data_IF_106023502087
#
_entry.id   IF_106023502087
#
_cell.length_a   1.000
_cell.length_b   1.000
_cell.length_c   1.000
_cell.angle_alpha   90.00
_cell.angle_beta   90.00
_cell.angle_gamma   90.00
#
_symmetry.space_group_name_H-M   'P 1'
#
loop_
_entity.id
_entity.type
_entity.pdbx_description
1 polymer ?
#
# COMPACT_ATOMS: atom_id res chain seq x y z
N UNK A 1 10.45 15.02 -2.42
CA UNK A 1 9.95 13.49 -3.09
C UNK A 1 9.33 12.79 -1.87
N UNK A 2 9.22 13.04 -0.54
CA UNK A 2 8.94 12.34 0.44
C UNK A 2 7.22 12.56 0.86
N UNK A 3 7.11 13.83 -0.06
CA UNK A 3 5.24 13.91 -0.14
C UNK A 3 4.79 13.61 -0.52
N UNK A 4 5.03 13.06 -2.15
CA UNK A 4 4.85 12.00 -2.67
C UNK A 4 4.74 10.32 -2.65
N UNK A 5 5.57 10.34 -1.88
CA UNK A 5 5.66 8.51 -1.17
C UNK A 5 4.61 8.61 -0.17
N UNK A 6 4.58 9.84 1.03
CA UNK A 6 3.24 9.71 1.92
C UNK A 6 2.15 9.79 1.36
N UNK A 7 1.64 10.46 0.04
CA UNK A 7 0.52 10.57 -0.35
C UNK A 7 0.09 9.14 -1.30
N UNK A 8 0.93 8.59 -1.21
CA UNK A 8 0.56 7.14 -2.11
C UNK A 8 0.55 6.08 -1.25
N UNK A 9 1.09 6.37 -0.09
CA UNK A 9 0.68 5.12 0.99
C UNK A 9 -0.34 5.78 1.77
N UNK A 10 -0.89 6.82 1.80
CA UNK A 10 -2.17 7.31 2.58
C UNK A 10 -3.09 7.02 0.97
N UNK A 11 -3.03 6.59 0.07
CA UNK A 11 -3.91 6.11 -1.36
C UNK A 11 -4.03 4.73 -1.21
N UNK A 12 -2.73 4.21 -0.94
CA UNK A 12 -2.78 2.46 -0.53
C UNK A 12 -3.57 2.30 0.39
N UNK A 13 -3.25 2.73 1.84
CA UNK A 13 -3.92 2.54 2.71
C UNK A 13 -5.87 2.74 2.01
N UNK A 14 -6.15 4.05 1.70
CA UNK A 14 -7.74 4.18 1.20
C UNK A 14 -7.98 3.26 0.79
N UNK A 15 -7.30 2.38 -0.74
CA UNK A 15 -8.02 1.49 -1.33
C UNK A 15 -7.95 0.26 -0.74
N UNK A 16 -7.18 -0.05 0.24
CA UNK A 16 -7.70 -1.58 0.77
C UNK A 16 -9.14 -1.29 1.14
N UNK A 17 -9.67 -0.64 1.34
CA UNK A 17 -10.94 -0.72 1.45
C UNK A 17 -12.03 -0.80 0.43
N UNK A 18 -11.46 -0.48 -0.95
CA UNK A 18 -12.43 -0.48 -2.46
C UNK A 18 -12.20 -1.41 -3.20
N UNK A 19 -10.94 -1.85 -3.50
CA UNK A 19 -10.59 -3.34 -4.85
C UNK A 19 -9.01 -3.36 -4.55
N UNK A 20 -8.99 -4.99 -5.16
CA UNK A 20 -7.83 -5.24 -5.36
C UNK A 20 -7.10 -4.49 -6.40
N UNK A 21 -8.08 -3.99 -7.44
CA UNK A 21 -7.41 -3.35 -8.77
C UNK A 21 -6.49 -1.70 -8.17
N UNK A 22 -7.29 -1.07 -7.46
CA UNK A 22 -6.93 -0.07 -7.05
C UNK A 22 -5.75 -0.38 -5.58
N UNK A 23 -5.67 -1.16 -5.44
CA UNK A 23 -4.54 -1.83 -4.41
C UNK A 23 -3.17 -1.98 -4.58
N UNK A 24 -3.69 -2.82 -6.22
CA UNK A 24 -2.37 -3.10 -7.28
C UNK A 24 -1.84 -1.84 -8.20
N UNK A 25 -2.43 -0.65 -8.35
CA UNK A 25 -2.01 0.11 -8.96
C UNK A 25 -1.48 1.27 -7.89
N UNK A 26 -2.36 1.28 -6.78
CA UNK A 26 -1.03 2.34 -6.07
C UNK A 26 0.55 1.52 -5.46
N UNK A 27 -0.09 -0.03 -5.36
CA UNK A 27 1.50 -0.58 -5.19
C UNK A 27 2.37 -0.12 -6.20
N UNK A 28 1.55 -0.52 -7.52
CA UNK A 28 3.01 0.01 -9.01
C UNK A 28 3.68 1.25 -8.64
N UNK A 29 2.84 2.37 -8.21
CA UNK A 29 2.84 3.40 -8.07
C UNK A 29 3.99 4.19 -7.13
N UNK A 30 3.91 3.17 -6.20
CA UNK A 30 4.73 3.54 -4.60
C UNK A 30 5.95 2.78 -5.33
N UNK A 31 5.94 1.97 -5.73
CA UNK A 31 7.05 1.18 -6.55
C UNK A 31 8.24 1.83 -7.33
N UNK A 32 7.43 2.28 -8.06
CA UNK A 32 8.05 3.61 -9.39
C UNK A 32 8.80 4.42 -8.58
N UNK A 33 8.13 5.04 -7.67
CA UNK A 33 8.13 6.15 -6.74
C UNK A 33 9.69 5.92 -6.21
N UNK A 34 9.62 4.66 -5.67
CA UNK A 34 10.77 4.11 -4.54
C UNK A 34 11.77 3.50 -5.76
N UNK A 35 11.82 3.00 -6.69
CA UNK A 35 12.70 2.86 -8.00
C UNK A 35 13.32 4.45 -8.23
N UNK A 36 12.75 5.27 -8.73
CA UNK A 36 13.24 6.64 -8.93
C UNK A 36 14.18 7.26 -7.84
N UNK A 37 13.50 6.87 -6.32
CA UNK A 37 14.43 7.54 -5.18
C UNK A 37 15.64 6.82 -5.52
N UNK A 38 15.92 5.40 -5.38
CA UNK A 38 17.08 4.73 -5.81
C UNK A 38 17.85 5.06 -7.15
N UNK A 39 17.53 5.51 -7.83
CA UNK A 39 18.00 6.05 -8.97
C UNK A 39 18.55 7.10 -9.23
N UNK A 40 17.78 7.99 -8.59
CA UNK A 40 18.44 9.12 -8.89
C UNK A 40 19.29 9.59 -7.86
N UNK A 41 20.27 10.37 -7.61
CA UNK A 41 21.66 11.44 -6.52
C UNK A 41 20.93 12.10 -6.37
N UNK A 42 19.79 11.86 -5.62
CA UNK A 42 19.31 13.00 -4.95
C UNK A 42 20.07 14.07 -4.07
N UNK A 43 20.09 15.08 -4.08
CA UNK A 43 20.43 16.34 -3.33
C UNK A 43 19.69 16.07 -1.83
N UNK A 44 18.24 15.67 -1.33
CA UNK A 44 17.04 15.55 -0.64
C UNK A 44 17.91 14.23 -0.37
N UNK A 45 18.97 13.52 0.63
CA UNK A 45 18.56 12.20 1.24
C UNK A 45 18.00 12.15 1.89
N UNK A 46 16.98 11.64 2.03
CA UNK A 46 15.79 10.98 3.55
C UNK A 46 16.42 10.99 4.38
N UNK A 47 16.49 11.58 5.64
CA UNK A 47 17.11 11.48 6.80
C UNK A 47 16.38 9.83 7.44
N UNK A 48 17.42 9.24 8.28
CA UNK A 48 17.15 8.04 8.50
C UNK A 48 15.44 7.86 9.29
N UNK A 49 15.10 9.09 10.07
CA UNK A 49 13.86 8.99 10.22
C UNK A 49 12.61 8.87 9.52
N UNK A 50 12.87 9.51 8.44
CA UNK A 50 11.70 9.41 7.00
C UNK A 50 11.74 8.00 6.62
N UNK A 51 13.00 7.79 6.51
CA UNK A 51 12.83 5.72 5.91
C UNK A 51 12.39 5.05 6.63
N UNK A 52 12.79 5.49 8.16
CA UNK A 52 11.98 4.18 8.84
C UNK A 52 10.56 4.52 9.39
N UNK A 53 9.98 5.33 8.75
CA UNK A 53 8.40 5.62 9.11
C UNK A 53 8.11 5.45 7.77
N UNK A 54 8.61 4.94 6.29
CA UNK A 54 8.10 4.73 5.23
C UNK A 54 8.11 3.56 5.43
N UNK A 55 9.22 2.85 6.31
CA UNK A 55 8.89 1.26 5.79
C UNK A 55 8.44 0.63 6.83
N UNK A 56 8.19 1.27 8.48
CA UNK A 56 6.71 0.38 9.00
C UNK A 56 5.41 1.00 8.22
N UNK A 57 5.32 2.29 7.85
CA UNK A 57 4.12 2.14 6.52
C UNK A 57 3.74 1.05 5.87
N UNK A 58 4.77 0.70 4.90
CA UNK A 58 4.89 -0.60 4.12
C UNK A 58 4.61 -2.00 4.86
N UNK A 59 5.28 -1.89 5.76
CA UNK A 59 5.25 -3.29 6.81
C UNK A 59 3.82 -3.32 7.02
N UNK A 60 2.90 -1.92 7.67
CA UNK A 60 1.57 -2.53 8.75
C UNK A 60 0.70 -2.24 6.87
N UNK A 61 0.68 -1.75 6.50
CA UNK A 61 -0.13 -2.21 4.85
C UNK A 61 0.43 -3.52 4.34
N UNK A 62 1.44 -4.18 4.55
CA UNK A 62 1.29 -5.36 4.13
C UNK A 62 0.92 -6.64 5.23
N UNK A 63 1.12 -6.10 6.02
CA UNK A 63 0.63 -7.42 7.53
C UNK A 63 -1.04 -7.42 7.11
N UNK A 64 -1.52 -6.03 6.97
CA UNK A 64 -2.91 -5.70 7.04
C UNK A 64 -3.73 -6.48 5.67
N UNK A 65 -2.98 -6.63 4.61
CA UNK A 65 -3.31 -6.89 3.33
C UNK A 65 -3.51 -8.66 3.38
N UNK A 66 -2.09 -8.87 4.35
CA UNK A 66 -2.30 -10.66 4.16
C UNK A 66 -3.03 -11.20 5.34
N UNK A 67 -3.69 -10.28 6.42
CA UNK A 67 -4.86 -10.40 7.40
C UNK A 67 -5.69 -10.61 6.14
N UNK A 68 -6.12 -9.47 5.57
CA UNK A 68 -7.60 -9.48 5.03
C UNK A 68 -7.75 -10.47 3.78
N UNK A 69 -6.66 -11.00 3.04
CA UNK A 69 -6.32 -12.20 2.02
C UNK A 69 -6.85 -13.68 3.03
N UNK A 70 -6.37 -13.74 4.29
CA UNK A 70 -6.26 -14.35 5.13
C UNK A 70 -7.89 -15.09 5.76
N UNK A 71 -8.68 -13.71 5.80
CA UNK A 71 -9.95 -13.62 6.23
C UNK A 71 -10.90 -14.14 4.85
N UNK A 72 -10.17 -13.73 3.64
CA UNK A 72 -11.28 -14.04 2.40
C UNK A 72 -10.95 -15.62 2.52
N UNK A 73 -9.91 -15.81 2.74
CA UNK A 73 -9.76 -17.15 2.57
C UNK A 73 -10.41 -18.24 2.90
N UNK A 74 -10.24 -17.98 4.88
CA UNK A 74 -11.07 -18.83 6.10
C UNK A 74 -12.22 -18.70 6.09
N UNK A 75 -12.44 -17.64 5.15
CA UNK A 75 -14.67 -17.19 4.85
C UNK A 75 -15.16 -16.85 3.99
N UNK A 76 -14.68 -17.37 3.20
CA UNK A 76 -15.01 -17.13 1.30
C UNK A 76 -16.63 -16.98 1.72
N UNK A 77 -17.80 -17.57 2.18
CA UNK A 77 -19.12 -17.39 2.35
C UNK A 77 -19.35 -16.12 3.11
N UNK A 78 -18.84 -15.23 3.89
CA UNK A 78 -19.19 -13.91 3.96
C UNK A 78 -19.05 -12.82 3.45
N UNK A 79 -17.93 -12.93 2.42
CA UNK A 79 -17.47 -12.24 0.88
C UNK A 79 -17.92 -11.79 -0.08
N UNK A 80 -18.57 -13.81 -0.01
CA UNK A 80 -19.19 -13.85 -1.36
C UNK A 80 -20.79 -13.54 -1.61
N UNK A 81 -21.59 -13.14 -0.57
CA UNK A 81 -22.44 -12.67 -0.16
C UNK A 81 -22.81 -11.46 -0.10
N UNK A 82 -21.21 -10.26 -0.16
CA UNK A 82 -21.74 -9.17 -0.73
C UNK A 82 -21.91 -8.64 -1.87
N UNK A 83 -21.73 -9.89 -2.83
CA UNK A 83 -22.20 -9.68 -4.94
C UNK A 83 -23.66 -9.75 -5.02
N UNK A 84 -24.47 -10.16 -3.68
CA UNK A 84 -25.97 -10.38 -3.98
C UNK A 84 -26.62 -9.71 -4.08
N UNK A 85 -26.77 -8.40 -3.39
CA UNK A 85 -27.26 -7.13 -3.35
C UNK A 85 -26.90 -6.27 -4.48
N UNK A 86 -27.62 -6.77 -5.62
CA UNK A 86 -27.96 -6.06 -6.73
C UNK A 86 -29.81 -5.99 -7.19
#
# INVERSE_FOLDING_TARGET
MLEAINSCLKNLESSYMLSFREVSEETKKLDNLLNDFKNKDIKEKLNKSEILRITKSIEDLSIKNEYKLNLIKDFPEYFSKIKLKK
#
